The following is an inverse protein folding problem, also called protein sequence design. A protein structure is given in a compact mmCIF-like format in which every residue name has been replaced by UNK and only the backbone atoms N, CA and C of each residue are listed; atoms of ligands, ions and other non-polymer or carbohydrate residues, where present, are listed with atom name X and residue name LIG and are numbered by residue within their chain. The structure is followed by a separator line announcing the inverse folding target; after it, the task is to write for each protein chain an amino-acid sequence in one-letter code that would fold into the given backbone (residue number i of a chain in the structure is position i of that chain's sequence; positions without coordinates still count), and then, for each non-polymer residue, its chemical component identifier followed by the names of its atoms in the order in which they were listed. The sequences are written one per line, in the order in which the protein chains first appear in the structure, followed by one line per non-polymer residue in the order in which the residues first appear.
data_IF_697841141319
#
_entry.id   IF_697841141319
#
_cell.length_a   1.000
_cell.length_b   1.000
_cell.length_c   1.000
_cell.angle_alpha   90.00
_cell.angle_beta   90.00
_cell.angle_gamma   90.00
#
_symmetry.space_group_name_H-M   'P 1'
#
loop_
_entity.id
_entity.type
_entity.pdbx_description
1 polymer ?
#
# COMPACT_ATOMS: atom_id res chain seq x y z
N UNK A 1 1.92 -5.05 23.60
CA UNK A 1 3.61 -4.58 24.22
C UNK A 1 4.20 -5.88 24.98
N UNK A 2 3.34 -6.15 26.29
CA UNK A 2 4.16 -7.30 26.88
C UNK A 2 3.87 -8.33 26.70
N UNK A 3 2.52 -8.79 25.58
CA UNK A 3 2.70 -10.14 24.95
C UNK A 3 3.28 -10.62 23.41
N UNK A 4 4.32 -9.24 23.17
CA UNK A 4 5.35 -9.39 22.32
C UNK A 4 5.95 -10.19 22.86
N UNK A 5 7.25 -10.32 23.59
CA UNK A 5 7.72 -10.46 24.49
C UNK A 5 7.58 -12.02 25.11
N UNK A 6 6.75 -12.01 25.53
CA UNK A 6 5.99 -13.33 26.62
C UNK A 6 5.48 -14.13 25.36
N UNK A 7 5.99 -14.46 24.09
CA UNK A 7 5.37 -15.35 23.05
C UNK A 7 3.83 -15.51 22.79
N UNK A 8 3.68 -16.16 21.78
CA UNK A 8 2.07 -16.65 21.98
C UNK A 8 1.87 -18.24 22.05
N UNK A 9 0.88 -18.60 22.29
CA UNK A 9 0.10 -19.70 22.23
C UNK A 9 0.28 -20.35 21.09
N UNK A 10 0.16 -21.77 20.80
CA UNK A 10 -0.35 -22.02 19.47
C UNK A 10 -1.59 -21.69 18.85
N UNK A 11 -2.44 -21.95 19.73
CA UNK A 11 -3.84 -21.56 19.70
C UNK A 11 -4.17 -20.28 19.17
N UNK A 12 -3.28 -18.97 19.66
CA UNK A 12 -2.99 -17.66 19.39
C UNK A 12 -2.63 -17.42 18.02
N UNK A 13 -1.46 -18.25 17.79
CA UNK A 13 -0.98 -18.40 15.98
C UNK A 13 -1.89 -19.21 15.31
N UNK A 14 -2.46 -20.08 15.65
CA UNK A 14 -3.57 -20.31 14.44
C UNK A 14 -4.56 -19.33 14.62
N UNK A 15 -5.28 -18.92 15.37
CA UNK A 15 -6.47 -17.78 15.24
C UNK A 15 -5.94 -16.70 14.39
N UNK A 16 -4.38 -15.99 15.19
CA UNK A 16 -4.01 -14.83 14.00
C UNK A 16 -2.57 -14.34 13.68
N UNK A 17 -2.32 -15.69 12.82
CA UNK A 17 -1.24 -16.05 12.23
C UNK A 17 -0.26 -15.15 12.63
N UNK A 18 0.77 -14.71 11.72
CA UNK A 18 1.63 -13.83 12.24
C UNK A 18 1.06 -12.61 12.71
N UNK A 19 0.08 -11.73 12.65
CA UNK A 19 -0.38 -10.91 13.41
C UNK A 19 -1.86 -10.63 12.55
N UNK A 20 -2.40 -9.97 13.69
CA UNK A 20 -3.80 -9.45 13.08
C UNK A 20 -4.30 -8.21 12.78
N UNK A 21 -3.19 -7.14 12.97
CA UNK A 21 -2.82 -6.11 12.43
C UNK A 21 -1.82 -5.08 12.27
N UNK A 22 -2.56 -3.96 10.90
CA UNK A 22 -1.54 -3.14 10.63
C UNK A 22 -1.74 -2.09 11.20
N UNK A 23 -0.16 -1.46 11.77
CA UNK A 23 -0.33 0.17 11.55
C UNK A 23 0.82 0.61 11.50
N UNK A 24 0.78 2.22 11.22
CA UNK A 24 1.59 2.81 10.93
C UNK A 24 2.29 3.93 11.78
N UNK A 25 3.30 4.07 12.12
CA UNK A 25 3.87 5.28 13.48
C UNK A 25 3.89 6.32 12.49
N UNK A 26 3.22 7.65 12.88
CA UNK A 26 3.47 8.61 12.54
C UNK A 26 4.33 9.84 13.36
N UNK A 27 4.35 10.61 12.56
CA UNK A 27 5.60 11.69 12.97
C UNK A 27 5.18 12.09 14.13
N UNK A 28 3.85 12.92 14.65
CA UNK A 28 3.10 13.21 16.00
C UNK A 28 2.89 12.81 16.32
N UNK A 29 3.91 11.45 16.55
CA UNK A 29 3.40 10.33 17.59
C UNK A 29 2.23 9.53 18.07
N UNK A 30 1.15 9.54 16.94
CA UNK A 30 0.01 8.48 16.42
C UNK A 30 0.28 7.26 15.76
N UNK A 31 -0.67 6.36 15.82
CA UNK A 31 -1.02 5.54 14.83
C UNK A 31 -2.07 5.64 13.86
N UNK A 32 -1.60 5.64 12.62
CA UNK A 32 -2.67 5.09 11.76
C UNK A 32 -2.78 3.45 11.62
N UNK A 33 -4.52 3.03 11.46
CA UNK A 33 -4.37 1.68 11.79
C UNK A 33 -4.78 1.98 10.31
N UNK A 34 -4.52 0.45 10.28
CA UNK A 34 -4.95 0.00 7.81
C UNK A 34 -6.19 -0.96 9.03
N UNK A 35 -7.21 -0.12 7.68
CA UNK A 35 -8.41 -1.16 7.73
C UNK A 35 -8.20 -2.58 7.06
N UNK A 36 -8.55 -3.85 7.92
CA UNK A 36 -8.41 -4.93 7.32
C UNK A 36 -9.66 -5.64 6.59
N UNK A 37 -10.72 -4.89 6.67
CA UNK A 37 -11.62 -4.72 5.81
C UNK A 37 -11.51 -3.75 4.66
N UNK A 38 -12.11 -4.08 3.26
CA UNK A 38 -12.13 -2.72 2.54
C UNK A 38 -13.39 -2.25 2.68
N UNK A 39 -14.39 -2.60 3.15
CA UNK A 39 -15.82 -1.87 3.17
C UNK A 39 -15.45 -0.24 4.23
N UNK A 40 -14.07 -0.53 5.45
CA UNK A 40 -14.28 0.33 6.45
C UNK A 40 -12.98 1.10 5.94
N UNK A 41 -12.60 0.72 4.42
CA UNK A 41 -11.57 2.18 3.84
C UNK A 41 -12.38 3.47 3.45
N UNK A 42 -13.83 3.23 3.37
CA UNK A 42 -14.56 4.63 3.31
C UNK A 42 -14.96 5.86 4.04
N UNK A 43 -13.85 5.40 5.43
CA UNK A 43 -14.44 6.37 6.67
C UNK A 43 -12.69 6.68 6.75
N UNK A 44 -11.39 6.47 6.00
CA UNK A 44 -10.39 7.24 6.34
C UNK A 44 -9.75 7.75 5.09
N UNK A 45 -8.84 7.69 4.87
CA UNK A 45 -7.93 8.97 4.51
C UNK A 45 -7.62 8.24 3.10
N UNK A 46 -7.36 6.96 3.01
CA UNK A 46 -7.05 5.70 2.01
C UNK A 46 -8.04 6.03 0.64
N UNK A 47 -7.33 6.73 -0.26
CA UNK A 47 -8.31 7.03 -1.68
C UNK A 47 -7.91 5.71 -2.94
N UNK A 48 -9.02 5.45 -2.95
CA UNK A 48 -9.37 4.02 -4.24
C UNK A 48 -8.46 4.66 -5.63
N UNK A 49 -7.32 3.74 -6.07
CA UNK A 49 -6.80 3.50 -7.13
C UNK A 49 -7.61 3.29 -8.12
N UNK A 50 -6.78 2.06 -9.03
CA UNK A 50 -7.67 1.49 -9.57
C UNK A 50 -7.29 -0.16 -9.14
N UNK A 51 -8.38 -1.18 -9.80
CA UNK A 51 -7.38 -2.18 -9.33
C UNK A 51 -6.67 -3.32 -10.74
N UNK A 52 -5.47 -3.17 -10.24
CA UNK A 52 -4.79 -4.38 -11.23
C UNK A 52 -4.93 -5.82 -10.72
N UNK A 53 -4.64 -6.10 -12.27
CA UNK A 53 -4.97 -7.56 -12.80
C UNK A 53 -3.60 -8.16 -12.13
N UNK A 54 -3.77 -9.06 -11.17
CA UNK A 54 -2.93 -9.75 -10.96
C UNK A 54 -1.89 -9.11 -9.59
N UNK A 55 -2.48 -8.24 -8.87
CA UNK A 55 -2.20 -7.59 -7.76
C UNK A 55 -3.35 -6.68 -7.17
N UNK A 56 -4.51 -6.65 -7.51
CA UNK A 56 -5.69 -6.63 -6.48
C UNK A 56 -6.25 -4.78 -6.68
N UNK A 57 -6.81 -4.72 -5.42
CA UNK A 57 -7.38 -3.15 -5.57
C UNK A 57 -6.34 -2.26 -4.61
N UNK A 58 -6.15 -0.97 -5.35
CA UNK A 58 -5.03 -0.47 -4.67
C UNK A 58 -5.57 0.66 -4.29
N UNK A 59 -5.56 1.18 -2.85
CA UNK A 59 -5.41 2.82 -2.35
C UNK A 59 -4.32 3.28 -1.69
N UNK A 60 -4.49 4.51 -2.24
CA UNK A 60 -3.42 5.39 -1.96
C UNK A 60 -3.69 6.29 -0.92
N UNK A 61 -2.74 6.37 -0.02
CA UNK A 61 -2.75 7.40 1.08
C UNK A 61 -3.24 9.05 0.88
N UNK A 62 -3.89 9.63 1.02
CA UNK A 62 -4.52 11.04 0.74
C UNK A 62 -3.58 11.06 -0.75
N UNK A 63 -4.29 10.68 -1.79
CA UNK A 63 -3.49 11.08 -2.35
C UNK A 63 -4.11 11.62 -3.36
N UNK A 64 -5.98 12.42 -3.34
CA UNK A 64 -6.44 13.17 -3.86
C UNK A 64 -6.36 14.76 -3.42
N UNK A 65 -5.68 14.82 -2.16
CA UNK A 65 -5.02 15.91 -2.01
C UNK A 65 -3.50 16.71 -2.32
N UNK A 66 -3.00 15.98 -3.22
CA UNK A 66 -1.91 16.22 -3.71
C UNK A 66 -1.85 16.12 -5.31
N UNK A 67 -2.84 16.52 -6.22
CA UNK A 67 -3.17 16.73 -7.16
C UNK A 67 -2.49 17.39 -7.95
N UNK A 68 -2.14 18.50 -7.44
CA UNK A 68 -1.28 20.02 -7.86
C UNK A 68 0.26 19.63 -7.53
N UNK A 69 0.74 19.08 -6.40
CA UNK A 69 1.87 19.57 -5.76
C UNK A 69 2.64 18.18 -5.64
N UNK A 70 3.00 17.36 -5.94
CA UNK A 70 3.98 16.19 -5.65
C UNK A 70 4.86 15.75 -4.13
N UNK A 71 5.52 17.04 -3.66
CA UNK A 71 5.98 17.36 -2.28
C UNK A 71 5.36 16.94 -1.43
N UNK A 72 3.60 16.81 -1.05
CA UNK A 72 2.89 16.09 -0.43
C UNK A 72 2.84 14.68 -0.33
N UNK A 73 3.38 14.52 -1.54
CA UNK A 73 3.28 12.85 -1.98
C UNK A 73 3.15 11.75 -0.73
N UNK A 74 2.20 11.12 -0.32
CA UNK A 74 2.70 10.01 0.62
C UNK A 74 2.69 8.15 -0.10
N UNK A 75 3.85 8.17 0.20
CA UNK A 75 4.24 6.63 -0.88
C UNK A 75 3.45 5.48 -0.34
N UNK A 76 2.86 5.94 0.59
CA UNK A 76 1.96 4.32 1.09
C UNK A 76 0.84 3.93 0.14
N UNK A 77 0.66 2.73 -0.10
CA UNK A 77 -0.36 1.93 -0.91
C UNK A 77 -0.62 0.97 -0.37
N UNK A 78 -2.32 0.33 -0.17
CA UNK A 78 -3.10 -0.87 0.47
C UNK A 78 -3.37 -1.54 -0.91
N UNK A 79 -2.96 -3.20 -0.70
CA UNK A 79 -3.42 -4.09 -1.62
C UNK A 79 -4.90 -4.79 -0.66
N UNK A 80 -6.19 -4.48 -1.41
CA UNK A 80 -6.96 -5.56 -1.17
C UNK A 80 -7.47 -6.56 -2.20
N UNK A 81 -8.02 -7.75 -1.85
CA UNK A 81 -8.62 -9.00 -2.63
C UNK A 81 -9.55 -9.68 -2.27
N UNK A 82 -11.02 -9.83 -2.64
CA UNK A 82 -11.93 -10.06 -1.87
C UNK A 82 -12.48 -9.03 -0.42
N UNK A 83 -12.25 -8.30 -1.11
CA UNK A 83 -12.89 -7.26 0.45
C UNK A 83 -11.98 -6.99 1.80
N UNK A 84 -10.66 -8.10 1.48
CA UNK A 84 -9.97 -8.08 2.71
C UNK A 84 -8.18 -7.60 2.79
N UNK A 85 -7.19 -7.02 3.36
CA UNK A 85 -6.35 -6.34 3.13
C UNK A 85 -5.35 -7.97 3.15
N UNK A 86 -4.56 -7.87 1.80
CA UNK A 86 -3.49 -8.45 1.31
C UNK A 86 -2.22 -8.00 1.69
N UNK A 87 -2.15 -7.06 1.57
CA UNK A 87 -0.44 -6.47 1.30
C UNK A 87 -0.19 -5.04 1.26
N UNK A 88 0.86 -4.32 1.50
CA UNK A 88 0.95 -3.10 1.26
C UNK A 88 2.24 -2.32 0.68
N UNK A 89 2.19 -1.45 0.33
CA UNK A 89 3.62 -1.13 -0.08
C UNK A 89 3.95 0.17 -0.05
N UNK A 90 5.44 0.84 -0.76
CA UNK A 90 5.67 2.18 -0.72
C UNK A 90 6.17 2.07 -2.14
N UNK A 91 5.37 3.36 -3.13
CA UNK A 91 5.92 3.71 -4.31
C UNK A 91 6.95 5.04 -3.75
N UNK A 92 8.50 5.56 -4.28
CA UNK A 92 8.48 6.32 -3.78
C UNK A 92 9.68 7.42 -5.35
N UNK A 93 9.90 8.31 -4.94
CA UNK A 93 10.35 8.90 -6.28
C UNK A 93 11.75 8.71 -6.81
N UNK A 94 12.50 8.00 -7.96
CA UNK A 94 13.55 7.59 -8.09
C UNK A 94 13.86 6.18 -8.10
N UNK A 95 15.22 6.17 -9.12
CA UNK A 95 15.56 4.75 -9.19
C UNK A 95 16.27 3.49 -8.24
N UNK A 96 15.88 3.31 -6.95
CA UNK A 96 16.61 2.50 -6.46
C UNK A 96 17.02 0.86 -6.80
N UNK A 97 17.97 0.33 -6.87
CA UNK A 97 18.61 -0.38 -7.45
C UNK A 97 18.47 -2.13 -6.95
N UNK A 98 17.62 -2.81 -6.36
CA UNK A 98 17.23 -4.07 -6.47
C UNK A 98 16.15 -5.03 -6.67
N UNK A 99 16.54 -6.51 -7.02
CA UNK A 99 15.70 -7.67 -7.53
C UNK A 99 14.31 -7.38 -6.87
N UNK A 100 14.23 -7.03 -5.42
CA UNK A 100 13.20 -6.67 -4.88
C UNK A 100 12.05 -5.50 -5.39
N UNK A 101 12.62 -4.78 -6.22
CA UNK A 101 11.91 -3.32 -6.37
C UNK A 101 11.36 -3.69 -7.42
N UNK A 102 10.25 -3.30 -7.79
CA UNK A 102 9.58 -2.99 -9.42
C UNK A 102 9.57 -1.55 -9.98
N UNK A 103 10.53 -1.18 -10.70
CA UNK A 103 10.42 -0.01 -11.59
C UNK A 103 9.02 0.00 -12.87
N UNK A 104 7.95 0.66 -12.22
CA UNK A 104 6.60 0.84 -13.20
C UNK A 104 6.99 1.93 -14.45
N UNK A 105 6.89 2.10 -15.92
CA UNK A 105 7.24 2.99 -17.07
C UNK A 105 5.97 3.93 -16.86
N UNK A 106 6.12 4.81 -16.92
CA UNK A 106 4.76 5.77 -16.76
C UNK A 106 3.53 5.64 -17.52
N UNK A 107 4.07 4.91 -18.28
CA UNK A 107 2.39 4.69 -19.03
C UNK A 107 1.43 3.34 -18.83
N UNK A 108 2.46 3.08 -17.59
CA UNK A 108 1.48 2.13 -16.71
C UNK A 108 0.74 2.53 -15.40
N UNK A 109 1.13 3.65 -14.90
CA UNK A 109 0.93 3.82 -13.79
C UNK A 109 -0.35 4.40 -13.65
N UNK A 110 -1.42 4.37 -14.70
CA UNK A 110 -3.15 4.37 -15.31
C UNK A 110 -3.56 3.42 -14.51
N UNK A 111 -2.93 2.06 -14.29
CA UNK A 111 -2.83 0.44 -14.19
C UNK A 111 -3.71 0.34 -12.66
N UNK A 112 -2.67 1.51 -11.67
CA UNK A 112 -2.60 0.73 -10.61
C UNK A 112 -3.12 2.36 -9.73
N UNK A 113 -3.38 3.80 -10.26
CA UNK A 113 -3.43 4.73 -9.95
C UNK A 113 -4.93 5.68 -10.80
N UNK A 114 -6.44 5.81 -10.06
CA UNK A 114 -7.46 6.72 -10.95
C UNK A 114 -7.46 7.62 -10.42
N UNK A 115 -7.62 8.80 -10.75
CA UNK A 115 -6.62 9.33 -11.38
C UNK A 115 -5.37 9.33 -11.27
N UNK A 116 -4.79 9.59 -12.52
CA UNK A 116 -3.03 9.73 -12.12
C UNK A 116 -2.81 11.24 -12.15
N UNK A 117 -2.54 11.43 -10.83
CA UNK A 117 -1.77 12.95 -10.48
C UNK A 117 -0.80 13.26 -11.52
N UNK A 118 -0.91 14.90 -11.87
CA UNK A 118 -0.28 14.76 -13.39
C UNK A 118 1.54 15.26 -13.14
N UNK A 119 1.42 15.04 -11.63
CA UNK A 119 3.06 15.72 -11.02
C UNK A 119 3.60 14.13 -11.03
N UNK A 120 2.87 12.58 -10.86
CA UNK A 120 3.38 11.40 -10.71
C UNK A 120 4.18 11.25 -12.57
N UNK A 121 2.96 12.05 -13.59
CA UNK A 121 3.84 11.57 -15.13
C UNK A 121 4.93 12.37 -15.26
N UNK A 122 5.27 13.84 -14.66
CA UNK A 122 6.44 14.05 -14.88
C UNK A 122 7.70 13.79 -14.04
N UNK A 123 7.46 13.29 -12.80
CA UNK A 123 8.49 12.50 -11.80
C UNK A 123 8.62 11.42 -12.12
N UNK A 124 7.98 10.36 -12.74
CA UNK A 124 8.01 8.83 -13.60
C UNK A 124 8.87 9.39 -14.78
N UNK A 125 8.71 10.34 -15.41
CA UNK A 125 9.60 10.00 -16.89
C UNK A 125 11.54 10.79 -16.19
N UNK A 126 11.53 12.03 -15.53
CA UNK A 126 12.35 12.61 -15.13
C UNK A 126 13.03 11.93 -13.79
N UNK A 127 12.71 11.44 -13.22
CA UNK A 127 13.44 10.55 -11.99
C UNK A 127 12.99 8.92 -12.01
N UNK A 128 12.13 8.61 -12.38
CA UNK A 128 11.42 7.27 -11.99
C UNK A 128 10.80 6.72 -11.31
N UNK A 129 9.88 5.85 -10.80
CA UNK A 129 9.11 5.07 -9.54
C UNK A 129 9.42 4.22 -9.12
N UNK A 130 10.00 3.82 -8.29
CA UNK A 130 10.03 2.73 -7.80
C UNK A 130 9.23 2.32 -6.20
N UNK A 131 8.65 0.56 -6.73
CA UNK A 131 7.62 0.41 -5.77
C UNK A 131 8.23 -0.96 -4.83
N UNK A 132 8.00 -0.79 -3.86
CA UNK A 132 8.39 -2.37 -2.92
C UNK A 132 6.71 -2.46 -2.30
N UNK A 133 6.25 -3.95 -2.59
CA UNK A 133 5.17 -4.71 -2.51
C UNK A 133 5.31 -5.63 -1.11
N UNK A 134 4.82 -5.75 0.26
CA UNK A 134 4.86 -6.47 1.13
C UNK A 134 3.68 -7.24 1.14
N UNK A 135 3.31 -8.39 0.63
CA UNK A 135 2.36 -9.46 0.75
C UNK A 135 2.33 -10.46 2.16
N UNK A 136 1.27 -10.25 2.79
CA UNK A 136 1.71 -11.12 3.88
C UNK A 136 0.78 -12.67 3.74
N UNK A 137 1.13 -12.93 2.15
CA UNK A 137 0.34 -14.81 1.83
C UNK A 137 1.19 -14.93 0.82
N UNK A 138 1.30 -15.71 0.36
CA UNK A 138 1.81 -16.03 -1.33
C UNK A 138 0.63 -15.56 -2.29
N UNK A 139 1.29 -14.47 -3.24
CA UNK A 139 0.94 -14.09 -4.26
C UNK A 139 -0.40 -14.26 -5.39
N UNK A 140 -0.47 -15.79 -5.00
CA UNK A 140 -1.20 -16.42 -6.18
C UNK A 140 -2.11 -16.01 -6.60
N UNK A 141 -2.91 -14.94 -5.86
CA UNK A 141 -4.72 -15.09 -5.94
C UNK A 141 -5.22 -14.00 -5.53
N UNK A 142 -4.41 -12.55 -6.16
CA UNK A 142 -4.96 -11.41 -6.61
C UNK A 142 -5.86 -11.17 -7.23
N UNK A 143 -6.98 -10.53 -7.65
CA UNK A 143 -8.33 -10.33 -8.35
C UNK A 143 -8.89 -9.12 -8.09
N UNK A 144 -9.31 -8.79 -8.97
CA UNK A 144 -10.68 -8.02 -9.13
C UNK A 144 -11.80 -8.50 -9.43
#
# INVERSE_FOLDING_TARGET
PETVCAGRSSEDFDRDGTGDLLQFYMKDGTFLEIPNNEDDVVNTQWDLGSCFISMGVHYWYNYFAIVDDCQEFKPAFLLYNGGVLKGWGWATFGYYESDTYEHPEPNVIGAFMNPVPPCLTQIGTDYGLTTQHVYFRDEIEMFC
#
